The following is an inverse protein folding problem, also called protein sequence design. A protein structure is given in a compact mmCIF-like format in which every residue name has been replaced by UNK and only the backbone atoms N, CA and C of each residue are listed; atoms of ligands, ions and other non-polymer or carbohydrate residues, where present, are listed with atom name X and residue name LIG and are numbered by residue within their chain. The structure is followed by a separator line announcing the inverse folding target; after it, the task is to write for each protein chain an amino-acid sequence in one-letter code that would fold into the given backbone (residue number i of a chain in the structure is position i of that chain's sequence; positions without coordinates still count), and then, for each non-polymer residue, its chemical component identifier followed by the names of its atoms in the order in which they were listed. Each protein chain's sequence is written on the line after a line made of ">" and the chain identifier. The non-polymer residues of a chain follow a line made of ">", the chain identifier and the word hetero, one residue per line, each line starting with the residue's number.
data_IF_251414423564
#
_entry.id   IF_251414423564
#
_cell.length_a   1.000
_cell.length_b   1.000
_cell.length_c   1.000
_cell.angle_alpha   90.00
_cell.angle_beta   90.00
_cell.angle_gamma   90.00
#
_symmetry.space_group_name_H-M   'P 1'
#
loop_
_entity.id
_entity.type
_entity.pdbx_description
1 polymer ?
#
# COMPACT_ATOMS: atom_id res chain seq x y z
N UNK A 1 -32.02 50.67 -14.87
CA UNK A 1 -30.49 50.10 -15.62
C UNK A 1 -28.99 49.95 -14.57
N UNK A 2 -29.19 51.33 -13.77
CA UNK A 2 -27.92 50.41 -12.61
C UNK A 2 -28.15 49.83 -11.48
N UNK A 3 -29.35 49.52 -10.99
CA UNK A 3 -29.71 48.87 -10.22
C UNK A 3 -29.10 47.10 -10.75
N UNK A 4 -29.34 47.01 -11.83
CA UNK A 4 -29.23 45.55 -12.08
C UNK A 4 -27.45 45.12 -12.81
N UNK A 5 -26.93 46.12 -12.66
CA UNK A 5 -25.47 45.74 -12.53
C UNK A 5 -25.00 45.49 -11.02
N UNK A 6 -25.59 46.06 -10.02
CA UNK A 6 -25.39 46.02 -9.23
C UNK A 6 -25.83 44.25 -8.54
N UNK A 7 -27.20 43.66 -8.93
CA UNK A 7 -27.07 42.66 -8.31
C UNK A 7 -26.23 41.17 -9.55
N UNK A 8 -25.66 41.86 -9.99
CA UNK A 8 -25.04 40.58 -11.11
C UNK A 8 -23.68 40.87 -10.72
N UNK A 9 -22.93 42.04 -10.03
CA UNK A 9 -21.77 41.68 -9.27
C UNK A 9 -21.90 41.15 -8.16
N UNK A 10 -23.11 41.13 -7.18
CA UNK A 10 -23.38 40.57 -5.88
C UNK A 10 -23.61 38.54 -6.38
N UNK A 11 -23.83 38.59 -7.33
CA UNK A 11 -24.16 37.03 -8.20
C UNK A 11 -22.86 36.53 -8.10
N UNK A 12 -22.08 37.26 -8.91
CA UNK A 12 -20.56 36.64 -9.30
C UNK A 12 -19.71 36.81 -8.11
N UNK A 13 -19.96 37.33 -6.70
CA UNK A 13 -19.57 37.09 -6.03
C UNK A 13 -19.60 36.16 -4.80
N UNK A 14 -21.21 35.66 -5.33
CA UNK A 14 -21.48 34.29 -4.04
C UNK A 14 -20.95 32.91 -5.30
N UNK A 15 -21.04 33.03 -6.37
CA UNK A 15 -20.25 31.84 -7.40
C UNK A 15 -18.94 31.53 -6.87
N UNK A 16 -17.85 32.58 -6.95
CA UNK A 16 -16.88 32.48 -6.15
C UNK A 16 -16.47 31.61 -5.24
N UNK A 17 -17.41 32.32 -4.02
CA UNK A 17 -16.96 31.87 -2.63
C UNK A 17 -18.08 30.38 -2.03
N UNK A 18 -18.80 29.47 -3.07
CA UNK A 18 -19.31 28.69 -3.07
C UNK A 18 -18.89 27.27 -4.17
N UNK A 19 -17.58 27.81 -4.62
CA UNK A 19 -16.07 27.02 -5.12
C UNK A 19 -15.31 26.72 -4.22
N UNK A 20 -15.29 27.23 -2.99
CA UNK A 20 -14.51 26.87 -1.84
C UNK A 20 -14.29 25.69 -1.01
N UNK A 21 -15.64 24.98 -1.12
CA UNK A 21 -16.28 23.87 -0.83
C UNK A 21 -15.61 23.03 -1.33
N UNK A 22 -15.03 22.69 -2.50
CA UNK A 22 -14.34 21.47 -2.77
C UNK A 22 -13.77 20.88 -1.95
N UNK A 23 -14.39 19.75 -1.71
CA UNK A 23 -13.71 18.50 -0.69
C UNK A 23 -12.60 18.67 -1.09
N UNK A 24 -11.72 19.15 -0.40
CA UNK A 24 -10.01 18.70 -0.95
C UNK A 24 -9.47 16.91 -0.41
N UNK A 25 -9.15 16.70 -1.59
CA UNK A 25 -9.11 15.31 -1.69
C UNK A 25 -7.85 14.74 -0.70
N UNK A 26 -7.89 14.15 0.05
CA UNK A 26 -6.80 13.26 1.25
C UNK A 26 -5.74 13.04 0.00
N UNK A 27 -4.62 12.62 0.94
CA UNK A 27 -3.54 12.78 -0.25
C UNK A 27 -3.68 11.23 -0.57
N UNK A 28 -4.43 10.74 0.46
CA UNK A 28 -4.81 8.84 -0.25
C UNK A 28 -5.42 9.15 -1.08
N UNK A 29 -6.62 9.85 -1.35
CA UNK A 29 -7.49 9.85 -2.74
C UNK A 29 -6.46 10.83 -4.25
N UNK A 30 -5.29 11.57 -3.60
CA UNK A 30 -4.73 12.22 -4.77
C UNK A 30 -3.94 10.82 -5.30
N UNK A 31 -3.30 9.97 -4.20
CA UNK A 31 -2.50 8.47 -4.59
C UNK A 31 -3.74 8.03 -5.73
N UNK A 32 -4.97 7.14 -5.07
CA UNK A 32 -5.89 6.55 -5.70
C UNK A 32 -6.35 7.11 -7.31
N UNK A 33 -6.39 8.88 -7.22
CA UNK A 33 -6.45 8.98 -8.90
C UNK A 33 -5.54 9.25 -9.91
N UNK A 34 -4.20 9.26 -9.25
CA UNK A 34 -2.98 9.39 -10.31
C UNK A 34 -2.04 8.40 -9.48
N UNK A 35 -1.91 7.19 -9.43
CA UNK A 35 -1.01 6.35 -8.51
C UNK A 35 -0.02 6.37 -9.51
N UNK A 36 0.99 7.20 -8.98
CA UNK A 36 2.45 6.92 -9.34
C UNK A 36 3.56 7.25 -8.23
N UNK A 37 4.84 7.50 -8.13
CA UNK A 37 5.88 7.56 -7.10
C UNK A 37 5.74 8.83 -6.93
N UNK A 38 5.63 9.92 -6.61
CA UNK A 38 5.19 11.32 -6.38
C UNK A 38 4.56 11.52 -4.97
N UNK A 39 3.03 10.59 -5.86
CA UNK A 39 1.95 10.90 -4.59
C UNK A 39 2.31 10.08 -4.02
N UNK A 40 2.71 7.99 -4.41
CA UNK A 40 3.07 7.70 -2.84
C UNK A 40 4.21 8.15 -2.08
N UNK A 41 4.98 8.80 -2.39
CA UNK A 41 6.17 9.57 -1.31
C UNK A 41 5.29 10.61 0.30
N UNK A 42 4.24 11.12 -0.50
CA UNK A 42 3.36 12.22 0.23
C UNK A 42 2.36 11.58 1.60
N UNK A 43 2.04 9.98 0.79
CA UNK A 43 1.06 9.66 1.48
C UNK A 43 1.78 8.87 2.88
N UNK A 44 1.39 9.32 3.81
CA UNK A 44 1.16 8.46 5.45
C UNK A 44 0.28 7.75 5.89
N UNK A 45 -0.92 8.00 5.54
CA UNK A 45 -2.20 7.49 6.45
C UNK A 45 -3.44 7.02 5.45
N UNK A 46 -4.22 5.99 5.44
CA UNK A 46 -5.38 6.14 4.94
C UNK A 46 -6.47 7.08 5.29
N UNK A 47 -6.76 7.93 4.60
CA UNK A 47 -7.94 8.78 4.85
C UNK A 47 -8.72 8.94 4.03
N UNK A 48 -10.16 9.48 4.37
CA UNK A 48 -10.96 10.18 2.91
C UNK A 48 -11.69 11.28 3.27
N UNK A 49 -11.96 11.53 2.32
CA UNK A 49 -13.10 12.80 2.22
C UNK A 49 -14.41 12.06 2.52
N UNK A 50 -14.93 12.98 3.05
CA UNK A 50 -16.70 12.89 4.17
C UNK A 50 -17.26 12.17 3.02
N UNK A 51 -18.00 11.02 2.60
CA UNK A 51 -18.67 9.89 1.98
C UNK A 51 -17.96 9.66 0.59
N UNK A 52 -16.96 9.55 1.17
CA UNK A 52 -15.66 8.66 0.09
C UNK A 52 -15.61 7.69 -0.35
N UNK A 53 -16.05 7.01 1.07
CA UNK A 53 -16.26 5.45 1.41
C UNK A 53 -17.79 5.51 2.50
N UNK A 54 -18.56 4.03 1.92
CA UNK A 54 -19.41 3.65 3.29
C UNK A 54 -19.47 4.00 4.81
N UNK A 55 -20.44 4.20 4.88
CA UNK A 55 -20.49 4.43 6.59
C UNK A 55 -20.24 3.20 7.41
N UNK A 56 -19.15 3.35 7.99
CA UNK A 56 -18.75 2.04 8.96
C UNK A 56 -17.57 1.50 8.50
N UNK A 57 -16.96 2.18 7.27
CA UNK A 57 -15.66 1.51 6.77
C UNK A 57 -14.77 1.94 7.13
N UNK A 58 -13.73 1.19 7.64
CA UNK A 58 -12.28 2.65 7.97
C UNK A 58 -11.70 2.54 6.83
N UNK A 59 -12.03 1.75 5.79
CA UNK A 59 -11.05 1.39 4.13
C UNK A 59 -11.68 0.61 3.54
N UNK A 60 -11.64 1.35 1.82
CA UNK A 60 -12.06 0.40 0.89
C UNK A 60 -10.77 -0.31 0.11
N UNK A 61 -11.85 -2.13 0.33
CA UNK A 61 -10.62 -2.99 0.00
C UNK A 61 -10.34 -3.23 -1.68
N UNK A 62 -11.36 -2.28 -2.27
CA UNK A 62 -10.97 -2.17 -3.64
C UNK A 62 -9.96 -0.87 -4.38
N UNK A 63 -9.95 -0.09 -2.92
CA UNK A 63 -8.67 0.30 -3.56
C UNK A 63 -7.02 0.39 -3.20
N UNK A 64 -7.00 -0.68 -2.06
CA UNK A 64 -6.03 -1.52 -1.84
C UNK A 64 -5.61 -2.48 -3.19
N UNK A 65 -6.03 -2.58 -3.77
CA UNK A 65 -5.85 -3.46 -5.26
C UNK A 65 -5.30 -2.34 -6.48
N UNK A 66 -5.16 -1.09 -5.59
CA UNK A 66 -4.99 0.44 -6.86
C UNK A 66 -3.07 -0.15 -6.55
N UNK A 67 -3.36 -0.04 -4.93
CA UNK A 67 -1.95 0.36 -4.67
C UNK A 67 -0.66 -1.34 -4.92
N UNK A 68 -2.16 -2.51 -4.79
CA UNK A 68 -1.13 -3.89 -4.85
C UNK A 68 -0.89 -3.95 -5.92
N UNK A 69 -1.69 -2.98 -7.18
CA UNK A 69 -1.29 -2.72 -8.93
C UNK A 69 0.13 -2.72 -8.91
N UNK A 70 0.73 -1.14 -8.41
CA UNK A 70 1.59 -0.43 -8.41
C UNK A 70 2.97 -1.34 -7.77
N UNK A 71 2.38 -1.92 -6.51
CA UNK A 71 3.48 -3.19 -6.48
C UNK A 71 4.39 -4.10 -6.83
N UNK A 72 3.08 -4.57 -7.19
CA UNK A 72 3.45 -5.49 -8.52
C UNK A 72 3.84 -5.48 -9.81
N UNK A 73 3.67 -4.03 -9.77
CA UNK A 73 4.40 -3.57 -11.27
C UNK A 73 5.64 -3.17 -10.94
N UNK A 74 6.22 -3.75 -10.02
CA UNK A 74 7.77 -3.13 -9.26
C UNK A 74 8.30 -1.70 -9.04
N UNK A 75 6.89 -0.56 -8.81
CA UNK A 75 6.98 0.90 -8.10
C UNK A 75 7.24 0.41 -6.71
N UNK A 76 8.78 1.34 -6.55
CA UNK A 76 9.74 1.12 -5.36
C UNK A 76 9.11 1.75 -4.48
N UNK A 77 8.28 2.83 -4.84
CA UNK A 77 7.76 4.40 -3.82
C UNK A 77 6.76 3.52 -3.09
N UNK A 78 5.45 2.52 -3.93
CA UNK A 78 4.55 2.16 -3.58
C UNK A 78 4.66 1.14 -2.59
N UNK A 79 5.44 0.50 -3.15
CA UNK A 79 5.96 -0.90 -1.91
C UNK A 79 6.72 -0.37 -0.40
N UNK A 80 7.08 1.27 -0.46
CA UNK A 80 7.58 2.37 0.74
C UNK A 80 6.58 2.39 1.06
N UNK A 81 5.62 2.95 0.26
CA UNK A 81 4.24 3.32 0.73
C UNK A 81 3.38 2.09 1.81
N UNK A 82 3.16 1.15 0.58
CA UNK A 82 2.32 -0.51 1.67
C UNK A 82 2.95 -0.75 2.87
N UNK A 83 4.29 -0.56 3.29
CA UNK A 83 5.15 -1.07 4.38
C UNK A 83 4.68 0.33 5.77
N UNK A 84 5.02 1.25 5.45
CA UNK A 84 4.34 2.67 5.57
C UNK A 84 3.33 2.55 6.25
N UNK A 85 2.28 2.58 5.69
CA UNK A 85 0.79 2.36 5.79
C UNK A 85 0.42 0.49 7.02
N UNK A 86 1.57 0.32 6.77
CA UNK A 86 1.40 -1.22 7.70
C UNK A 86 1.45 -0.81 8.94
N UNK A 87 2.82 -0.14 9.24
CA UNK A 87 3.49 0.02 10.21
C UNK A 87 2.33 1.04 11.23
N UNK A 88 1.40 2.17 10.23
CA UNK A 88 0.45 3.18 11.01
C UNK A 88 -0.57 2.36 11.40
N UNK A 89 -0.92 1.63 10.87
CA UNK A 89 -2.44 0.31 10.51
C UNK A 89 -2.85 -0.67 11.82
N UNK A 90 -3.72 -0.96 12.22
CA UNK A 90 -3.93 -1.92 12.28
C UNK A 90 -5.19 -3.12 12.33
N UNK A 91 -5.13 -4.11 13.13
CA UNK A 91 -6.59 -5.04 12.88
C UNK A 91 -6.57 -5.08 11.55
N UNK A 92 -8.01 -5.60 10.66
CA UNK A 92 -8.09 -5.87 9.32
C UNK A 92 -7.12 -5.39 8.55
N UNK A 93 -6.74 -4.01 8.36
CA UNK A 93 -6.08 -3.09 7.40
C UNK A 93 -4.80 -3.37 7.41
N UNK A 94 -4.20 -3.97 8.46
CA UNK A 94 -2.65 -4.49 8.92
C UNK A 94 -2.63 -5.61 8.01
N UNK A 95 -3.52 -6.89 8.57
CA UNK A 95 -3.56 -8.08 7.63
C UNK A 95 -3.61 -7.87 6.31
N UNK A 96 -4.69 -6.87 5.60
CA UNK A 96 -4.11 -6.75 3.94
C UNK A 96 -3.14 -6.21 4.05
N UNK A 97 -2.50 -5.37 4.31
CA UNK A 97 -1.11 -4.77 3.84
C UNK A 97 0.26 -5.93 4.03
N UNK A 98 0.16 -6.10 5.06
CA UNK A 98 0.88 -7.36 5.04
C UNK A 98 0.67 -8.79 4.13
N UNK A 99 -0.28 -9.12 4.08
CA UNK A 99 -0.51 -9.74 2.76
C UNK A 99 -0.01 -9.43 1.34
N UNK A 100 -0.23 -7.92 1.00
CA UNK A 100 0.01 -6.89 -0.26
C UNK A 100 1.27 -7.17 -0.37
N UNK A 101 2.00 -6.53 1.09
CA UNK A 101 3.96 -6.78 0.64
C UNK A 101 4.36 -8.27 0.80
N UNK A 102 3.95 -9.39 1.73
CA UNK A 102 4.12 -10.45 1.24
C UNK A 102 3.90 -10.87 -0.49
N UNK A 103 3.17 -10.72 -0.92
CA UNK A 103 2.54 -11.30 -2.75
C UNK A 103 4.33 -10.52 -3.38
N UNK A 104 4.36 -9.25 -2.82
CA UNK A 104 5.77 -8.84 -3.63
C UNK A 104 7.13 -9.55 -3.47
N UNK A 105 7.10 -10.23 -2.82
CA UNK A 105 8.42 -10.99 -2.28
C UNK A 105 8.58 -12.04 -3.76
N UNK A 106 7.66 -12.71 -4.23
CA UNK A 106 7.16 -13.67 -4.98
C UNK A 106 7.61 -12.92 -5.99
N UNK A 107 6.77 -11.47 -6.99
CA UNK A 107 6.92 -10.83 -8.23
C UNK A 107 8.21 -10.03 -8.12
N UNK A 108 8.84 -9.56 -7.25
CA UNK A 108 9.49 -8.60 -7.36
C UNK A 108 10.56 -8.75 -5.97
N UNK A 109 11.47 -10.39 -6.09
CA UNK A 109 12.36 -10.28 -4.98
C UNK A 109 13.41 -9.15 -4.51
N UNK A 110 14.09 -9.06 -5.48
CA UNK A 110 15.13 -7.41 -5.72
C UNK A 110 14.83 -6.68 -4.63
N UNK A 111 13.64 -6.18 -5.34
CA UNK A 111 12.84 -4.67 -4.82
C UNK A 111 12.83 -4.96 -3.51
N UNK A 112 11.78 -5.61 -2.75
CA UNK A 112 11.12 -6.45 -1.65
C UNK A 112 12.82 -6.05 -0.62
N UNK A 113 13.69 -6.95 -1.26
CA UNK A 113 15.03 -7.02 -0.30
C UNK A 113 15.50 -5.42 0.04
N UNK A 114 15.92 -4.65 -1.55
CA UNK A 114 16.29 -3.12 -1.03
C UNK A 114 15.35 -2.02 -0.48
N UNK A 115 13.83 -2.51 -0.19
CA UNK A 115 13.52 -1.76 0.09
C UNK A 115 13.43 -2.18 2.37
N UNK A 116 13.10 -3.36 2.15
CA UNK A 116 13.23 -3.59 3.62
C UNK A 116 14.16 -3.16 4.22
N UNK A 117 15.36 -3.55 3.62
CA UNK A 117 16.83 -3.04 4.11
C UNK A 117 16.78 -1.30 4.31
N UNK A 118 16.27 -0.71 3.32
CA UNK A 118 16.13 0.80 3.47
C UNK A 118 15.32 1.23 4.47
N UNK A 119 14.39 0.58 5.03
CA UNK A 119 13.36 1.18 5.69
C UNK A 119 14.07 0.16 7.26
N UNK A 120 14.66 -0.68 7.30
CA UNK A 120 15.38 -1.43 8.52
C UNK A 120 13.95 -1.88 9.44
N UNK A 121 13.38 -2.57 8.81
CA UNK A 121 12.15 -3.17 9.23
C UNK A 121 12.80 -4.49 10.55
N UNK A 122 12.40 -4.46 11.83
CA UNK A 122 12.44 -5.36 12.80
C UNK A 122 12.04 -6.96 12.53
N UNK A 123 13.19 -8.10 12.90
CA UNK A 123 12.98 -9.29 12.67
C UNK A 123 11.68 -9.87 12.61
N UNK A 124 11.40 -9.21 14.28
CA UNK A 124 9.63 -9.57 14.72
C UNK A 124 8.52 -9.51 13.11
N UNK A 125 8.54 -7.91 12.60
CA UNK A 125 7.42 -7.65 11.54
C UNK A 125 7.81 -8.47 10.40
N UNK A 126 9.25 -8.76 9.50
CA UNK A 126 9.96 -8.98 8.71
C UNK A 126 9.61 -10.95 8.59
N UNK A 127 9.30 -11.29 9.85
CA UNK A 127 9.01 -12.96 10.42
C UNK A 127 7.44 -13.02 9.56
N UNK A 128 6.46 -12.20 10.27
CA UNK A 128 5.37 -11.67 9.71
C UNK A 128 5.00 -11.91 8.64
N UNK A 129 5.79 -10.83 7.65
CA UNK A 129 5.44 -10.93 6.34
C UNK A 129 5.92 -12.04 5.74
N UNK A 130 7.06 -12.01 5.71
CA UNK A 130 7.92 -13.65 5.15
C UNK A 130 6.54 -15.04 5.36
N UNK A 131 6.02 -15.10 6.40
CA UNK A 131 5.40 -16.34 6.96
C UNK A 131 3.54 -16.06 6.54
N UNK A 132 3.42 -14.70 6.07
CA UNK A 132 1.81 -14.35 5.31
C UNK A 132 1.58 -15.22 4.37
N UNK A 133 0.76 -16.17 3.86
CA UNK A 133 0.64 -17.06 2.63
C UNK A 133 -0.28 -16.51 2.23
N UNK A 134 -1.18 -15.68 2.28
CA UNK A 134 -2.29 -14.44 1.44
C UNK A 134 -3.86 -15.38 2.45
N UNK A 135 -4.98 -14.41 2.22
CA UNK A 135 -5.74 -14.76 2.92
C UNK A 135 -6.45 -16.11 2.01
N UNK A 136 -6.32 -15.96 0.83
CA UNK A 136 -6.94 -17.02 -0.36
C UNK A 136 -6.64 -18.23 0.21
N UNK A 137 -5.93 -18.69 0.78
CA UNK A 137 -4.63 -19.64 1.01
C UNK A 137 -5.57 -20.19 2.96
N UNK A 138 -6.15 -19.65 3.47
CA UNK A 138 -6.95 -19.77 4.80
C UNK A 138 -7.26 -21.62 5.11
N UNK A 139 -7.31 -22.10 5.78
CA UNK A 139 -7.64 -23.64 6.16
C UNK A 139 -7.04 -24.41 4.89
N UNK A 140 -5.95 -24.21 3.84
CA UNK A 140 -5.85 -24.54 2.97
C UNK A 140 -3.91 -25.32 3.10
N UNK A 141 -3.58 -25.75 3.94
CA UNK A 141 -2.08 -25.93 4.36
C UNK A 141 -1.37 -26.34 3.57
N UNK A 142 -1.65 -27.14 2.28
CA UNK A 142 -0.94 -27.52 1.25
C UNK A 142 -0.28 -26.50 0.27
N UNK A 143 -1.43 -25.15 -0.20
CA UNK A 143 -1.36 -24.20 -0.82
C UNK A 143 -0.55 -23.09 0.13
N UNK A 144 -0.75 -23.36 1.68
CA UNK A 144 0.24 -22.34 2.19
C UNK A 144 1.76 -22.84 1.86
N UNK A 145 2.13 -23.82 2.01
CA UNK A 145 3.43 -24.51 2.15
C UNK A 145 3.99 -24.29 0.87
N UNK A 146 3.05 -24.33 -0.39
CA UNK A 146 3.43 -23.71 -1.76
C UNK A 146 3.99 -22.70 -1.55
N UNK A 147 3.11 -21.68 -1.50
CA UNK A 147 3.42 -20.22 -1.41
C UNK A 147 4.72 -20.38 -0.68
N UNK A 148 4.37 -19.98 0.43
CA UNK A 148 6.10 -20.10 1.15
C UNK A 148 7.30 -20.64 0.46
N UNK A 149 7.31 -21.90 -0.39
CA UNK A 149 8.13 -22.08 -0.65
C UNK A 149 8.30 -21.76 -2.16
N UNK A 150 7.48 -21.02 -2.39
CA UNK A 150 8.11 -20.08 -3.51
C UNK A 150 8.21 -18.65 -3.69
N UNK A 151 8.14 -18.41 -2.45
CA UNK A 151 8.86 -17.14 -1.95
C UNK A 151 10.31 -17.14 -1.55
N UNK A 152 10.59 -18.30 -1.00
CA UNK A 152 11.89 -18.77 -0.85
C UNK A 152 12.87 -19.34 -2.16
N UNK A 153 12.22 -19.76 -2.91
CA UNK A 153 12.56 -19.84 -4.63
C UNK A 153 13.03 -18.63 -4.81
N UNK A 154 12.20 -17.56 -4.77
CA UNK A 154 11.81 -16.16 -5.50
C UNK A 154 13.16 -15.46 -4.85
N UNK A 155 13.27 -15.07 -3.58
CA UNK A 155 14.32 -15.19 -2.41
C UNK A 155 15.67 -15.27 -3.59
N UNK A 156 15.90 -16.56 -3.02
CA UNK A 156 17.06 -17.31 -4.12
C UNK A 156 17.33 -17.24 -5.11
N UNK A 157 16.61 -16.55 -5.93
CA UNK A 157 16.56 -16.18 -7.20
C UNK A 157 17.42 -14.81 -7.69
N UNK A 158 17.32 -14.33 -6.64
CA UNK A 158 18.37 -12.76 -6.53
C UNK A 158 19.69 -12.89 -6.35
N UNK A 159 20.40 -12.63 -7.36
CA UNK A 159 21.43 -12.85 -7.56
C UNK A 159 22.88 -11.47 -7.24
N UNK A 160 22.32 -10.27 -6.71
CA UNK A 160 22.62 -9.22 -6.55
C UNK A 160 23.42 -9.60 -5.52
N UNK A 161 25.06 -8.98 -5.52
CA UNK A 161 25.84 -8.84 -4.37
C UNK A 161 25.78 -8.56 -3.15
N UNK A 162 25.06 -7.38 -3.72
CA UNK A 162 25.27 -5.89 -2.20
C UNK A 162 23.58 -7.06 -1.28
N UNK A 163 22.80 -7.63 -1.99
CA UNK A 163 21.70 -8.67 -1.52
C UNK A 163 21.94 -9.47 -0.39
N UNK A 164 23.22 -10.59 -1.26
CA UNK A 164 23.20 -11.43 -0.32
C UNK A 164 22.63 -11.92 0.78
N UNK A 165 23.57 -11.12 1.50
CA UNK A 165 23.36 -11.29 2.80
C UNK A 165 21.76 -11.19 3.47
N UNK A 166 21.02 -10.71 2.75
CA UNK A 166 19.32 -10.18 2.90
C UNK A 166 18.69 -11.40 2.53
N UNK A 167 19.37 -12.23 1.56
CA UNK A 167 18.39 -13.18 0.83
C UNK A 167 18.81 -14.40 1.94
N UNK A 168 20.12 -14.81 2.28
CA UNK A 168 20.62 -15.72 3.38
C UNK A 168 19.60 -15.80 4.94
N UNK A 169 19.22 -14.71 5.20
CA UNK A 169 18.88 -14.16 6.27
C UNK A 169 16.91 -14.75 6.14
N UNK A 170 16.33 -13.79 5.11
CA UNK A 170 15.10 -14.07 5.11
C UNK A 170 14.21 -15.39 4.36
N UNK A 171 15.33 -15.84 3.77
CA UNK A 171 14.87 -17.07 3.40
C UNK A 171 14.97 -18.26 4.48
N UNK A 172 16.24 -18.10 5.55
CA UNK A 172 15.92 -18.54 6.96
C UNK A 172 14.89 -18.38 7.70
N UNK A 173 14.18 -17.09 7.33
CA UNK A 173 13.19 -16.57 7.92
C UNK A 173 12.06 -17.30 8.01
N UNK A 174 11.56 -17.81 6.62
CA UNK A 174 10.69 -18.99 6.17
C UNK A 174 9.77 -20.05 6.89
N UNK A 175 8.95 -20.49 7.23
CA UNK A 175 9.06 -21.37 7.80
C UNK A 175 7.75 -22.43 7.42
N UNK A 176 8.05 -23.33 6.98
CA UNK A 176 7.16 -24.17 6.45
C UNK A 176 6.18 -24.59 7.39
N UNK A 177 5.05 -24.77 7.61
CA UNK A 177 3.91 -25.68 8.47
C UNK A 177 3.89 -26.76 8.32
N UNK A 178 3.93 -27.50 9.78
CA UNK A 178 3.73 -28.69 9.52
C UNK A 178 2.45 -28.91 9.87
#
# INVERSE_FOLDING_TARGET
>A
MLALLGIMKKILLLIIFASSNALSETLWEKYLALPNDLNAEVVEVIEYSEGAIPEGYRYWIPDLLILQNQVNSGSKDSLCLAIRLMLSSDGGLREDLIALIARSIRINPSQFLTVTEQIALSDAVLMRILNMPGLEYVDRLGAQNYELSQRVSALRSVKEPSLLKLVEKYSGMVRLRK
#
